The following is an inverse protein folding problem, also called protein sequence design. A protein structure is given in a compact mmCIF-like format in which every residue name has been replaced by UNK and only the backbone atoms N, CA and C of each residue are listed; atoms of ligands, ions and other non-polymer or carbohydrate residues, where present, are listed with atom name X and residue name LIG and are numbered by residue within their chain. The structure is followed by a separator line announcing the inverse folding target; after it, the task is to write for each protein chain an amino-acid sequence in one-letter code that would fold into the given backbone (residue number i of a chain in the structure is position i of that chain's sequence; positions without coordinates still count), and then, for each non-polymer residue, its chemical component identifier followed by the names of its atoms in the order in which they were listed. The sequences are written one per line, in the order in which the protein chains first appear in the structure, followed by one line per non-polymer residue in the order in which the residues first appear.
data_IF_611057768044
#
_entry.id   IF_611057768044
#
_cell.length_a   1.000
_cell.length_b   1.000
_cell.length_c   1.000
_cell.angle_alpha   90.00
_cell.angle_beta   90.00
_cell.angle_gamma   90.00
#
_symmetry.space_group_name_H-M   'P 1'
#
loop_
_entity.id
_entity.type
_entity.pdbx_description
1 polymer ?
#
# COMPACT_ATOMS: atom_id res chain seq x y z
N UNK A 1 34.98 36.95 -22.56
CA UNK A 1 33.46 35.90 -22.93
C UNK A 1 33.69 34.53 -21.96
N UNK A 2 32.65 34.36 -21.21
CA UNK A 2 32.51 33.36 -20.12
C UNK A 2 31.44 32.78 -20.31
N UNK A 3 31.57 31.40 -20.86
CA UNK A 3 31.00 30.11 -21.56
C UNK A 3 30.18 29.38 -20.52
N UNK A 4 29.03 29.80 -20.01
CA UNK A 4 28.06 29.51 -19.25
C UNK A 4 27.39 28.21 -19.62
N UNK A 5 28.44 27.10 -19.10
CA UNK A 5 27.20 25.56 -19.26
C UNK A 5 26.36 25.64 -18.68
N UNK A 6 25.08 25.35 -19.04
CA UNK A 6 23.95 24.96 -18.30
C UNK A 6 23.92 23.22 -18.22
N UNK A 7 23.85 22.86 -17.05
CA UNK A 7 23.95 21.74 -16.69
C UNK A 7 22.11 21.11 -16.88
N UNK A 8 21.75 20.88 -17.84
CA UNK A 8 20.67 20.41 -18.16
C UNK A 8 20.47 18.67 -17.02
N UNK A 9 19.91 19.23 -15.53
CA UNK A 9 19.29 17.73 -14.63
C UNK A 9 18.20 17.32 -15.60
N UNK A 10 18.44 16.29 -16.21
CA UNK A 10 17.20 14.80 -16.68
C UNK A 10 16.72 14.58 -15.66
N UNK A 11 15.72 14.81 -15.07
CA UNK A 11 14.82 14.40 -14.03
C UNK A 11 13.69 13.33 -15.17
N UNK A 12 14.50 11.92 -14.57
CA UNK A 12 13.91 10.93 -15.05
C UNK A 12 12.75 10.56 -13.85
N UNK A 13 11.42 10.76 -14.64
CA UNK A 13 9.88 10.40 -14.39
C UNK A 13 10.29 8.84 -14.22
N UNK A 14 10.50 8.29 -13.50
CA UNK A 14 9.83 6.74 -13.75
C UNK A 14 8.34 6.92 -13.65
N UNK A 15 7.80 6.88 -14.44
CA UNK A 15 6.47 6.22 -15.10
C UNK A 15 6.13 4.93 -14.38
N UNK A 16 5.65 4.84 -12.55
CA UNK A 16 5.14 3.89 -12.02
C UNK A 16 3.79 2.86 -12.87
N UNK A 17 4.81 2.14 -13.97
CA UNK A 17 3.74 0.87 -14.40
C UNK A 17 3.04 0.07 -13.41
N UNK A 18 1.39 0.81 -12.70
CA UNK A 18 1.01 -0.25 -12.35
C UNK A 18 0.63 -1.40 -13.27
N UNK A 19 1.66 -2.65 -13.06
CA UNK A 19 1.63 -3.66 -13.75
C UNK A 19 0.08 -4.14 -12.84
N UNK A 20 -0.62 -4.78 -13.32
CA UNK A 20 -2.15 -5.69 -13.29
C UNK A 20 -1.15 -6.89 -12.93
N UNK A 21 -2.77 -7.62 -11.50
CA UNK A 21 -2.30 -8.33 -11.56
C UNK A 21 -1.28 -9.67 -12.06
N UNK A 22 0.00 -9.61 -11.91
CA UNK A 22 0.41 -11.11 -12.18
C UNK A 22 -0.13 -12.44 -11.08
N UNK A 23 -1.15 -12.42 -12.15
CA UNK A 23 -1.87 -13.91 -11.97
C UNK A 23 -0.08 -14.86 -12.41
N UNK A 24 0.32 -15.60 -11.71
CA UNK A 24 1.60 -16.46 -11.66
C UNK A 24 0.93 -17.51 -12.09
N UNK A 25 1.23 -17.37 -13.71
CA UNK A 25 0.65 -18.63 -14.64
C UNK A 25 2.37 -18.93 -14.72
N UNK A 26 3.06 -19.54 -14.28
CA UNK A 26 4.26 -20.30 -14.18
C UNK A 26 4.01 -21.71 -15.59
N UNK A 27 4.44 -21.63 -16.31
CA UNK A 27 4.54 -22.35 -17.26
C UNK A 27 5.61 -23.14 -16.63
N UNK A 28 5.17 -24.18 -15.81
CA UNK A 28 5.36 -25.35 -15.76
C UNK A 28 4.13 -26.54 -15.73
N UNK A 29 4.11 -27.37 -16.44
CA UNK A 29 3.55 -28.63 -16.69
C UNK A 29 3.30 -28.82 -16.13
N UNK A 30 2.11 -29.01 -14.56
CA UNK A 30 1.78 -29.69 -13.56
C UNK A 30 0.32 -28.50 -13.17
N UNK A 31 -1.10 -29.26 -13.68
CA UNK A 31 -2.25 -28.77 -13.56
C UNK A 31 -2.67 -28.17 -11.97
N UNK A 32 -2.51 -27.17 -12.02
CA UNK A 32 -3.05 -26.25 -10.97
C UNK A 32 -4.16 -25.50 -11.54
N UNK A 33 -5.24 -25.84 -11.76
CA UNK A 33 -6.42 -24.80 -11.86
C UNK A 33 -6.37 -23.81 -10.68
N UNK A 34 -6.41 -22.68 -11.11
CA UNK A 34 -6.48 -21.22 -10.26
C UNK A 34 -7.59 -21.59 -9.10
N UNK A 35 -7.09 -22.28 -7.96
CA UNK A 35 -7.49 -22.53 -6.82
C UNK A 35 -8.04 -21.26 -6.00
N UNK A 36 -9.62 -20.88 -5.93
CA UNK A 36 -9.95 -20.25 -5.35
C UNK A 36 -9.96 -20.09 -3.93
N UNK A 37 -9.02 -18.94 -3.49
CA UNK A 37 -9.00 -18.92 -1.93
C UNK A 37 -9.79 -19.67 -1.13
N UNK A 38 -9.67 -20.70 -0.11
CA UNK A 38 -11.22 -21.31 0.98
C UNK A 38 -11.82 -19.98 1.40
N UNK A 39 -13.04 -20.20 1.75
CA UNK A 39 -13.79 -19.49 2.85
C UNK A 39 -13.08 -18.41 4.54
N UNK A 40 -12.46 -19.48 4.66
CA UNK A 40 -11.35 -19.19 5.93
C UNK A 40 -9.95 -18.23 5.35
N UNK A 41 -9.60 -18.22 4.49
CA UNK A 41 -8.28 -17.53 4.48
C UNK A 41 -8.39 -16.13 4.91
N UNK A 42 -7.54 -16.05 5.25
CA UNK A 42 -6.87 -14.87 5.77
C UNK A 42 -6.12 -13.76 4.29
N UNK A 43 -6.57 -12.18 4.43
CA UNK A 43 -5.92 -11.34 3.66
C UNK A 43 -5.63 -10.07 4.14
N UNK A 44 -4.15 -10.14 3.76
CA UNK A 44 -3.29 -9.25 4.53
C UNK A 44 -2.19 -8.10 3.54
N UNK A 45 -2.31 -7.28 3.98
CA UNK A 45 -0.64 -6.82 3.11
C UNK A 45 0.27 -7.43 4.11
N UNK A 46 1.00 -8.02 3.77
CA UNK A 46 2.95 -8.37 4.22
C UNK A 46 3.72 -7.70 3.32
N UNK A 47 4.85 -8.27 4.41
CA UNK A 47 6.68 -7.82 3.34
C UNK A 47 6.97 -9.30 3.49
N UNK A 48 7.48 -9.14 2.58
CA UNK A 48 8.32 -10.31 1.94
C UNK A 48 9.74 -10.13 2.87
N UNK A 49 10.03 -11.24 3.52
CA UNK A 49 11.64 -11.41 3.91
C UNK A 49 12.63 -12.07 3.28
N UNK A 50 12.50 -12.71 2.12
CA UNK A 50 12.80 -13.51 1.38
C UNK A 50 12.61 -15.40 1.46
N UNK A 51 13.34 -15.73 0.24
CA UNK A 51 13.05 -17.36 0.45
C UNK A 51 14.21 -17.85 0.81
N UNK A 52 14.52 -18.92 1.53
CA UNK A 52 15.83 -20.34 1.43
C UNK A 52 15.33 -20.83 0.47
N UNK A 53 16.32 -22.06 0.48
CA UNK A 53 16.00 -23.46 -0.41
C UNK A 53 14.53 -23.86 -1.03
N UNK A 54 13.66 -23.76 -0.27
CA UNK A 54 13.06 -24.60 -0.31
C UNK A 54 11.35 -23.78 0.29
N UNK A 55 11.79 -22.76 0.76
CA UNK A 55 10.32 -22.11 1.72
C UNK A 55 10.53 -20.38 1.60
N UNK A 56 9.86 -19.29 1.22
CA UNK A 56 9.46 -18.05 1.15
C UNK A 56 9.10 -17.82 3.04
N UNK A 57 9.38 -16.82 3.57
CA UNK A 57 8.71 -15.76 4.42
C UNK A 57 8.48 -14.70 4.29
N UNK A 58 6.74 -14.62 5.32
CA UNK A 58 6.31 -13.14 5.24
C UNK A 58 6.28 -12.87 6.59
N UNK A 59 6.39 -11.49 6.98
CA UNK A 59 6.23 -10.54 8.02
C UNK A 59 4.20 -10.27 7.75
N UNK A 60 3.86 -10.76 8.54
CA UNK A 60 2.41 -10.11 8.81
C UNK A 60 2.12 -9.07 10.09
N UNK A 61 1.92 -7.90 10.15
CA UNK A 61 2.02 -6.96 10.96
C UNK A 61 -0.13 -6.93 11.16
N UNK A 62 0.11 -6.94 12.81
CA UNK A 62 -1.59 -6.83 13.39
C UNK A 62 -1.97 -5.45 13.24
N UNK A 63 -3.07 -4.85 13.10
CA UNK A 63 -3.76 -3.59 12.67
C UNK A 63 -3.17 -2.47 14.33
N UNK A 64 -2.34 -1.32 14.56
CA UNK A 64 -1.87 -1.00 14.80
C UNK A 64 -0.52 -1.46 15.63
N UNK A 65 0.33 -1.71 16.61
CA UNK A 65 1.15 -1.89 16.77
C UNK A 65 1.19 -3.49 17.72
N UNK A 66 0.36 -4.30 17.90
CA UNK A 66 -0.17 -5.17 18.54
C UNK A 66 0.72 -6.43 18.30
N UNK A 67 1.54 -6.19 17.50
CA UNK A 67 3.20 -7.61 16.95
C UNK A 67 2.61 -8.04 15.71
N UNK A 68 3.47 -8.77 15.53
CA UNK A 68 3.72 -9.46 14.17
C UNK A 68 3.40 -10.96 14.08
N UNK A 69 3.49 -11.84 12.96
CA UNK A 69 3.65 -13.07 13.03
C UNK A 69 4.38 -13.10 11.55
N UNK A 70 5.31 -13.86 11.54
CA UNK A 70 5.83 -14.11 10.02
C UNK A 70 5.53 -15.75 9.95
N UNK A 71 4.70 -16.07 8.57
CA UNK A 71 3.95 -17.32 7.99
C UNK A 71 5.16 -17.27 7.05
N UNK A 72 5.22 -18.36 6.35
CA UNK A 72 6.12 -19.22 5.82
C UNK A 72 5.50 -20.42 4.64
N UNK A 73 5.73 -20.52 4.04
CA UNK A 73 4.94 -21.17 2.42
C UNK A 73 6.60 -21.93 1.63
N UNK A 74 5.73 -23.05 1.82
CA UNK A 74 6.55 -24.31 0.47
C UNK A 74 6.57 -23.56 -0.82
N UNK A 75 6.73 -22.10 -1.53
CA UNK A 75 6.85 -21.73 -2.28
C UNK A 75 8.29 -21.17 -2.33
N UNK A 76 8.66 -20.88 -3.48
CA UNK A 76 9.91 -19.65 -3.64
C UNK A 76 10.11 -19.00 -4.73
N UNK A 77 10.49 -17.15 -4.49
CA UNK A 77 10.31 -16.34 -5.23
C UNK A 77 11.77 -16.13 -5.82
N UNK A 78 12.30 -15.47 -6.92
CA UNK A 78 13.20 -15.37 -7.68
C UNK A 78 13.22 -13.28 -7.36
N UNK A 79 14.47 -13.33 -7.24
CA UNK A 79 14.69 -11.60 -6.88
C UNK A 79 14.22 -10.87 -7.91
N UNK A 80 14.27 -11.33 -8.96
CA UNK A 80 13.64 -10.37 -9.89
C UNK A 80 11.75 -10.26 -9.98
N UNK A 81 11.18 -11.42 -9.45
CA UNK A 81 10.19 -11.83 -9.18
C UNK A 81 9.17 -10.59 -7.91
N UNK A 82 9.94 -11.10 -7.01
CA UNK A 82 9.97 -10.56 -5.75
C UNK A 82 11.26 -10.14 -4.60
N UNK A 83 11.74 -8.44 -4.93
CA UNK A 83 12.81 -8.20 -4.18
C UNK A 83 12.40 -8.30 -2.31
N UNK A 84 13.58 -8.97 -1.53
CA UNK A 84 13.59 -8.87 -0.71
C UNK A 84 12.71 -7.20 0.35
N UNK A 85 11.87 -7.44 1.56
CA UNK A 85 11.59 -6.62 2.14
C UNK A 85 10.44 -5.68 0.80
N UNK A 86 9.66 -6.10 -0.19
CA UNK A 86 8.80 -5.60 -0.85
C UNK A 86 7.57 -6.06 -0.19
N UNK A 87 6.50 -4.93 -0.76
CA UNK A 87 5.33 -5.23 0.23
C UNK A 87 3.87 -5.89 -1.02
N UNK A 88 3.58 -6.81 -0.03
CA UNK A 88 2.65 -7.54 -1.05
C UNK A 88 1.35 -7.47 -0.38
N UNK A 89 -0.06 -8.05 -0.53
CA UNK A 89 -0.88 -8.32 -0.67
C UNK A 89 -1.49 -9.81 -0.75
N UNK A 90 -1.83 -10.44 -0.05
CA UNK A 90 -1.64 -11.94 -0.14
C UNK A 90 -3.02 -12.84 0.81
N UNK A 91 -3.26 -13.81 0.13
CA UNK A 91 -4.75 -14.90 0.99
C UNK A 91 -4.01 -16.10 1.03
N UNK A 92 -4.04 -16.67 1.91
CA UNK A 92 -3.74 -17.45 2.80
C UNK A 92 -4.24 -18.54 3.69
N UNK A 93 -3.82 -19.41 4.44
CA UNK A 93 -4.39 -20.18 5.52
C UNK A 93 -2.95 -20.27 6.47
N UNK A 94 -3.01 -20.50 8.01
CA UNK A 94 -2.17 -21.15 8.89
C UNK A 94 -2.40 -22.79 8.74
N UNK A 95 -1.10 -23.30 9.06
CA UNK A 95 -1.92 -24.90 9.80
C UNK A 95 -2.04 -24.95 11.04
N UNK A 96 -2.50 -23.56 11.98
CA UNK A 96 -3.07 -23.17 13.22
C UNK A 96 -4.38 -22.66 12.92
N UNK A 97 -4.75 -22.83 11.40
CA UNK A 97 -6.21 -22.11 11.19
C UNK A 97 -6.35 -20.62 12.33
N UNK A 98 -5.45 -19.77 12.45
CA UNK A 98 -5.33 -19.09 13.19
C UNK A 98 -4.49 -17.11 12.38
N UNK A 99 -5.20 -16.71 12.11
CA UNK A 99 -4.62 -14.99 11.92
C UNK A 99 -3.22 -14.76 12.69
N UNK A 100 -2.35 -14.43 11.74
CA UNK A 100 -1.58 -13.30 13.06
C UNK A 100 -0.68 -14.28 14.49
N UNK A 101 -0.95 -15.66 13.26
CA UNK A 101 0.20 -16.82 14.48
C UNK A 101 1.38 -17.15 13.74
N UNK A 102 2.95 -17.04 13.73
CA UNK A 102 3.79 -17.49 13.20
C UNK A 102 3.51 -19.20 12.88
N UNK A 103 4.43 -19.30 11.37
CA UNK A 103 4.20 -20.77 11.06
C UNK A 103 4.19 -21.00 10.07
N UNK A 104 3.88 -22.34 9.50
CA UNK A 104 3.82 -22.75 8.32
C UNK A 104 1.97 -22.13 7.45
N UNK A 105 2.08 -22.13 6.32
CA UNK A 105 0.77 -22.18 6.14
C UNK A 105 0.86 -22.58 4.56
N UNK A 106 -0.84 -21.81 3.76
CA UNK A 106 -0.74 -22.15 2.19
C UNK A 106 -0.81 -21.05 1.94
N UNK A 107 0.34 -20.10 0.56
CA UNK A 107 -0.17 -19.36 0.05
C UNK A 107 -1.26 -19.46 -1.45
N UNK A 108 -2.68 -18.69 -1.73
CA UNK A 108 -3.41 -19.33 -2.54
C UNK A 108 -3.25 -18.46 -3.85
N UNK A 109 -3.15 -17.03 -3.16
CA UNK A 109 -2.82 -15.46 -4.09
C UNK A 109 -1.94 -14.60 -3.48
N UNK A 110 -1.09 -13.98 -4.21
CA UNK A 110 0.03 -12.69 -4.04
C UNK A 110 -0.38 -11.89 -5.20
N UNK A 111 -0.14 -10.61 -4.77
CA UNK A 111 -0.14 -9.42 -5.60
C UNK A 111 0.96 -8.70 -4.86
N UNK A 112 2.06 -7.94 -5.91
CA UNK A 112 2.64 -6.94 -5.63
C UNK A 112 2.23 -5.31 -5.40
N UNK A 113 2.17 -5.15 -4.28
CA UNK A 113 1.40 -3.72 -3.55
C UNK A 113 2.58 -2.92 -3.95
N UNK A 114 2.19 -1.65 -4.87
CA UNK A 114 2.81 -0.32 -4.63
C UNK A 114 3.22 0.43 -3.69
N UNK A 115 4.08 0.37 -3.35
CA UNK A 115 4.64 1.39 -2.08
C UNK A 115 5.77 2.85 -2.49
N UNK A 116 5.09 3.75 -2.33
CA UNK A 116 6.02 5.20 -2.44
C UNK A 116 6.18 5.80 -1.22
N UNK A 117 7.16 6.28 -1.10
CA UNK A 117 7.62 7.53 0.06
C UNK A 117 6.30 8.62 0.33
N UNK A 118 6.21 9.38 0.87
CA UNK A 118 6.09 10.33 1.46
C UNK A 118 6.54 11.45 1.12
N UNK A 119 5.92 12.50 0.18
CA UNK A 119 6.62 13.57 -1.07
C UNK A 119 5.86 15.06 -0.15
N UNK A 120 6.56 15.76 -0.13
CA UNK A 120 6.21 17.38 0.33
C UNK A 120 4.86 17.38 -0.83
N UNK A 121 3.45 18.19 -0.05
CA UNK A 121 2.35 18.83 -0.99
C UNK A 121 2.98 19.76 -1.57
N UNK A 122 2.28 19.73 -2.83
CA UNK A 122 3.20 21.02 -3.68
C UNK A 122 1.16 21.52 -4.56
N UNK A 123 1.50 22.24 -5.40
CA UNK A 123 0.37 23.28 -6.16
C UNK A 123 0.01 22.02 -6.80
N UNK A 124 0.50 21.15 -7.53
CA UNK A 124 0.14 20.11 -8.28
C UNK A 124 -0.50 18.61 -8.07
N UNK A 125 -0.20 18.86 -6.69
CA UNK A 125 -1.10 17.56 -5.82
C UNK A 125 -1.53 17.38 -4.47
N UNK A 126 -2.66 18.21 -5.11
CA UNK A 126 -3.90 18.75 -3.75
C UNK A 126 -4.66 17.56 -3.98
N UNK A 127 -5.20 17.02 -3.03
CA UNK A 127 -6.26 15.95 -2.37
C UNK A 127 -7.46 16.63 -3.67
N UNK A 128 -7.97 17.95 -3.61
CA UNK A 128 -8.65 18.50 -4.35
C UNK A 128 -8.80 18.08 -5.39
N UNK A 129 -8.00 17.76 -6.37
CA UNK A 129 -6.85 17.72 -7.67
C UNK A 129 -7.49 16.14 -8.32
N UNK A 130 -7.38 15.73 -6.54
CA UNK A 130 -7.59 14.20 -7.21
C UNK A 130 -8.66 13.56 -7.96
N UNK A 131 -8.51 12.44 -8.80
CA UNK A 131 -9.61 11.72 -9.37
C UNK A 131 -10.41 11.29 -7.96
N UNK A 132 -11.79 11.10 -7.62
CA UNK A 132 -12.42 10.45 -6.55
C UNK A 132 -12.12 9.12 -6.86
N UNK A 133 -12.03 8.74 -5.19
CA UNK A 133 -11.96 7.03 -4.86
C UNK A 133 -12.88 6.52 -4.24
N UNK A 134 -13.19 5.34 -4.21
CA UNK A 134 -13.71 4.39 -3.64
C UNK A 134 -13.45 3.79 -2.84
N UNK A 135 -12.74 4.32 -1.23
CA UNK A 135 -11.98 3.67 -0.22
C UNK A 135 -12.80 2.42 0.10
N UNK A 136 -12.22 0.87 -0.08
CA UNK A 136 -12.73 -0.38 0.34
C UNK A 136 -12.15 -0.48 1.94
N UNK A 137 -10.43 -0.18 2.13
CA UNK A 137 -9.76 -0.58 3.15
C UNK A 137 -8.70 0.88 3.34
N UNK A 138 -8.69 1.28 4.50
CA UNK A 138 -7.41 2.01 4.67
C UNK A 138 -7.18 1.67 6.34
N UNK A 139 -5.84 1.44 6.55
CA UNK A 139 -5.65 1.15 8.13
C UNK A 139 -3.81 1.12 8.09
N UNK A 140 -3.96 1.14 8.81
CA UNK A 140 -1.93 1.52 9.45
C UNK A 140 -1.42 -0.20 10.31
N UNK A 141 -0.56 -0.54 9.55
CA UNK A 141 0.32 -2.19 10.32
C UNK A 141 1.37 -1.42 10.98
N UNK A 142 2.12 -1.61 11.69
CA UNK A 142 3.34 -0.43 11.67
C UNK A 142 3.53 0.58 11.43
N UNK A 143 4.65 0.75 10.80
CA UNK A 143 5.12 1.82 9.77
C UNK A 143 4.33 2.34 8.68
N UNK A 144 3.63 1.10 8.46
CA UNK A 144 2.54 0.78 6.80
C UNK A 144 1.39 1.55 6.99
N UNK A 145 0.98 2.58 5.88
CA UNK A 145 -0.61 2.97 5.92
C UNK A 145 -0.85 1.84 4.85
N UNK A 146 -1.92 1.39 4.64
CA UNK A 146 -1.99 0.25 3.59
C UNK A 146 -3.89 0.91 3.39
N UNK A 147 -3.66 0.96 1.69
CA UNK A 147 -4.95 1.35 1.30
C UNK A 147 -5.36 0.15 -0.01
N UNK A 148 -6.87 0.07 0.31
CA UNK A 148 -7.49 -0.47 -0.98
C UNK A 148 -8.82 0.54 -1.49
N UNK A 149 -8.63 0.63 -2.76
CA UNK A 149 -9.83 1.20 -3.66
C UNK A 149 -10.09 1.46 -4.60
N UNK A 150 -11.21 1.60 -5.24
CA UNK A 150 -11.39 1.91 -6.83
C UNK A 150 -11.68 3.43 -7.31
N UNK A 151 -10.74 3.34 -8.42
CA UNK A 151 -11.07 4.67 -8.86
C UNK A 151 -11.24 3.99 -10.56
N UNK A 152 -11.60 5.39 -10.98
CA UNK A 152 -12.47 5.24 -12.51
C UNK A 152 -11.39 5.68 -13.33
N UNK A 153 -10.69 4.04 -14.17
CA UNK A 153 -9.92 3.85 -15.21
C UNK A 153 -10.10 2.78 -15.98
N UNK A 154 -9.29 2.97 -17.40
CA UNK A 154 -9.42 1.91 -18.06
C UNK A 154 -7.91 0.79 -18.13
N UNK A 155 -7.37 0.58 -17.31
CA UNK A 155 -6.71 -0.17 -16.55
C UNK A 155 -4.63 0.41 -15.95
N UNK A 156 -4.67 1.89 -15.56
CA UNK A 156 -3.57 2.13 -15.14
C UNK A 156 -4.40 3.35 -14.37
N UNK A 157 -3.39 3.40 -13.09
CA UNK A 157 -3.67 4.97 -12.58
C UNK A 157 -2.19 5.40 -12.83
N UNK A 158 -2.21 6.59 -13.54
CA UNK A 158 -1.39 7.68 -14.14
C UNK A 158 -0.57 8.38 -12.67
N UNK A 159 -1.14 8.57 -11.32
CA UNK A 159 -0.34 9.10 -10.53
C UNK A 159 -0.86 8.39 -9.50
N UNK A 160 -0.08 8.25 -8.43
CA UNK A 160 -0.56 7.99 -7.01
C UNK A 160 0.30 8.21 -6.17
N UNK A 161 0.36 9.63 -5.09
CA UNK A 161 1.25 9.56 -4.18
C UNK A 161 0.32 10.17 -3.06
N UNK A 162 1.45 9.54 -1.70
CA UNK A 162 0.85 10.71 -0.06
C UNK A 162 1.43 11.29 -0.17
N UNK A 163 0.71 12.40 0.03
CA UNK A 163 1.58 14.23 0.48
C UNK A 163 1.60 14.32 1.34
N UNK A 164 2.54 15.01 2.17
CA UNK A 164 2.75 16.12 3.27
C UNK A 164 2.66 16.97 3.76
N UNK A 165 1.84 17.57 4.28
CA UNK A 165 1.48 19.24 4.64
C UNK A 165 1.22 19.55 5.81
N UNK A 166 1.53 20.56 6.43
CA UNK A 166 1.10 21.14 7.75
C UNK A 166 -0.56 21.42 8.46
N UNK A 167 -0.77 20.48 9.29
CA UNK A 167 -1.93 20.68 10.49
C UNK A 167 -1.86 21.57 10.74
N UNK A 168 -2.50 22.62 10.28
CA UNK A 168 -2.61 23.91 11.00
C UNK A 168 -3.55 23.99 12.12
N UNK A 169 -4.33 23.66 12.21
CA UNK A 169 -5.69 23.00 12.81
C UNK A 169 -4.97 22.32 14.02
N UNK A 170 -4.53 21.29 13.91
CA UNK A 170 -4.00 20.02 14.68
C UNK A 170 -3.03 19.48 14.40
N UNK A 171 -1.89 20.45 14.89
CA UNK A 171 -0.29 19.81 14.86
C UNK A 171 0.28 18.92 15.20
N UNK A 172 -0.28 18.37 16.25
CA UNK A 172 0.28 17.03 16.86
C UNK A 172 0.12 15.90 15.70
N UNK A 173 -0.89 16.09 14.44
CA UNK A 173 -1.68 15.18 13.90
C UNK A 173 -0.91 15.69 12.21
N UNK A 174 -0.14 15.08 12.43
CA UNK A 174 0.59 15.96 10.46
C UNK A 174 -0.37 15.48 9.31
N UNK A 175 -0.96 16.09 8.35
CA UNK A 175 -1.98 16.07 7.61
C UNK A 175 -1.46 15.04 6.32
N UNK A 176 -1.58 14.24 5.92
CA UNK A 176 -1.34 13.57 4.80
C UNK A 176 -2.83 14.00 3.78
N UNK A 177 -2.27 13.65 2.49
CA UNK A 177 -3.16 13.98 1.39
C UNK A 177 -2.78 12.66 0.20
N UNK A 178 -3.52 11.87 0.22
CA UNK A 178 -3.94 10.81 -0.69
C UNK A 178 -3.90 11.75 -2.04
N UNK A 179 -3.21 11.81 -3.35
CA UNK A 179 -3.23 12.40 -4.33
C UNK A 179 -3.49 11.32 -5.45
N UNK A 180 -4.43 11.12 -6.19
CA UNK A 180 -4.78 9.96 -7.43
C UNK A 180 -4.71 10.44 -8.35
N UNK A 181 -4.48 10.24 -9.34
CA UNK A 181 -4.96 10.94 -10.92
C UNK A 181 -4.91 9.46 -11.71
N UNK A 182 -6.22 9.63 -12.17
CA UNK A 182 -6.54 8.57 -13.79
C UNK A 182 -6.17 9.26 -14.89
N UNK A 183 -5.71 9.29 -15.84
CA UNK A 183 -5.90 9.50 -17.38
C UNK A 183 -6.97 9.55 -17.57
N UNK A 184 -8.45 8.59 -17.25
CA UNK A 184 -9.13 7.90 -18.28
C UNK A 184 -10.46 8.11 -17.20
N UNK A 185 -11.64 9.15 -17.77
CA UNK A 185 -12.63 9.08 -16.93
C UNK A 185 -13.62 8.16 -17.60
N UNK A 186 -12.95 6.77 -17.30
CA UNK A 186 -13.87 5.45 -17.79
C UNK A 186 -15.05 5.27 -17.16
N UNK A 187 -16.01 4.72 -16.84
CA UNK A 187 -17.03 4.02 -16.58
C UNK A 187 -16.58 2.45 -15.59
N UNK A 188 -15.71 2.31 -15.91
CA UNK A 188 -14.86 0.69 -15.38
C UNK A 188 -14.11 1.13 -14.40
N UNK A 189 -13.62 0.44 -13.64
CA UNK A 189 -13.33 0.53 -12.18
C UNK A 189 -12.08 -0.21 -11.84
N UNK A 190 -11.18 0.28 -11.79
CA UNK A 190 -9.44 -0.41 -11.21
C UNK A 190 -9.45 -0.42 -9.79
N UNK A 191 -9.22 -1.91 -9.23
CA UNK A 191 -9.11 -2.07 -8.11
C UNK A 191 -7.84 -1.99 -7.72
N UNK A 192 -7.27 -0.70 -6.51
CA UNK A 192 -5.61 -0.66 -6.59
C UNK A 192 -5.74 -1.18 -4.68
N UNK A 193 -4.15 -1.65 -4.64
CA UNK A 193 -4.13 -1.65 -3.34
C UNK A 193 -2.52 -1.17 -3.35
N UNK A 194 -2.40 -0.42 -2.05
CA UNK A 194 -0.82 0.59 -2.36
C UNK A 194 -0.99 0.45 -0.12
N UNK A 195 0.41 0.54 -0.34
CA UNK A 195 1.16 0.25 1.09
C UNK A 195 2.35 1.47 0.78
N UNK A 196 1.83 2.63 1.58
CA UNK A 196 2.67 3.45 2.41
C UNK A 196 4.22 3.08 3.46
N UNK A 197 4.92 3.71 3.47
CA UNK A 197 6.00 3.92 4.57
C UNK A 197 5.67 4.98 5.19
N UNK A 198 5.11 5.26 6.16
CA UNK A 198 5.22 6.22 7.52
C UNK A 198 6.21 6.45 8.47
N UNK A 199 6.63 5.61 9.00
CA UNK A 199 7.64 6.04 10.01
C UNK A 199 8.23 7.13 9.56
N UNK A 200 8.56 7.95 8.71
CA UNK A 200 9.06 9.39 8.84
C UNK A 200 8.11 10.15 9.42
N UNK A 201 7.01 9.81 8.97
CA UNK A 201 5.82 10.87 10.19
C UNK A 201 5.46 10.39 11.45
N UNK A 202 5.69 9.23 12.25
CA UNK A 202 5.23 8.39 13.31
C UNK A 202 6.81 8.88 13.66
N UNK A 203 7.80 8.85 13.23
CA UNK A 203 8.98 9.53 14.09
C UNK A 203 9.56 10.82 14.57
N UNK A 204 8.31 11.70 14.09
CA UNK A 204 8.00 13.25 14.31
C UNK A 204 8.30 13.39 15.80
N UNK A 205 8.77 14.28 16.41
CA UNK A 205 8.74 14.58 18.28
C UNK A 205 7.23 15.13 17.75
N UNK A 206 6.73 14.82 19.31
CA UNK A 206 5.20 15.62 19.79
C UNK A 206 3.97 15.23 18.93
N UNK A 207 4.48 14.04 17.78
CA UNK A 207 3.53 13.78 16.76
C UNK A 207 2.62 12.67 17.65
N UNK A 208 1.25 12.69 18.05
CA UNK A 208 0.39 11.99 18.39
C UNK A 208 -0.03 10.49 17.39
N UNK A 209 -0.11 10.86 16.41
CA UNK A 209 -0.40 9.62 15.16
C UNK A 209 -0.26 10.70 13.68
N UNK A 210 -1.15 10.82 12.96
CA UNK A 210 -1.16 11.65 11.42
C UNK A 210 -2.64 11.47 11.07
N UNK A 211 -3.40 12.17 9.99
CA UNK A 211 -4.74 12.20 10.03
C UNK A 211 -4.07 12.26 8.19
N UNK A 212 -5.08 11.53 7.57
CA UNK A 212 -5.23 11.36 6.22
C UNK A 212 -6.99 11.75 5.17
N UNK A 213 -6.56 12.56 4.70
CA UNK A 213 -7.38 13.06 3.65
C UNK A 213 -7.26 12.58 2.25
N UNK A 214 -8.89 12.52 1.95
CA UNK A 214 -8.49 11.28 0.16
C UNK A 214 -9.86 12.27 -0.43
N UNK A 215 -9.88 12.34 -1.98
CA UNK A 215 -11.16 12.91 -1.86
C UNK A 215 -12.18 11.73 -2.66
N UNK A 216 -13.39 11.47 -1.77
CA UNK A 216 -14.13 10.44 -2.65
C UNK A 216 -15.15 10.58 -2.87
N UNK A 217 -16.28 9.97 -2.94
CA UNK A 217 -17.55 10.30 -3.82
C UNK A 217 -18.32 11.44 -3.45
N UNK A 218 -18.40 11.68 -2.62
CA UNK A 218 -19.14 13.06 -1.51
C UNK A 218 -18.18 14.47 -1.09
N UNK A 219 -17.18 14.12 -1.87
CA UNK A 219 -16.19 15.11 -1.27
C UNK A 219 -14.17 14.79 -0.50
N UNK A 220 -14.23 15.60 -0.21
CA UNK A 220 -12.59 15.47 0.76
C UNK A 220 -13.55 14.91 2.30
N UNK A 221 -12.80 13.51 2.98
CA UNK A 221 -12.82 12.90 3.68
C UNK A 221 -12.03 12.66 4.89
N UNK A 222 -11.74 12.32 5.68
CA UNK A 222 -10.40 12.79 6.70
C UNK A 222 -10.40 11.55 7.57
N UNK A 223 -9.40 10.43 7.73
CA UNK A 223 -9.57 9.88 9.00
C UNK A 223 -7.76 9.93 9.69
N UNK A 224 -8.16 9.58 11.27
CA UNK A 224 -6.99 9.72 11.99
C UNK A 224 -6.41 8.38 12.52
N UNK A 225 -5.04 8.90 12.39
CA UNK A 225 -4.74 7.40 13.09
C UNK A 225 -3.52 7.78 14.05
N UNK A 226 -4.15 7.04 15.32
CA UNK A 226 -2.97 7.12 16.30
C UNK A 226 -1.52 6.72 16.46
N UNK A 227 -0.89 7.22 16.92
CA UNK A 227 0.63 6.69 17.37
C UNK A 227 0.75 5.49 18.05
N UNK A 228 0.22 5.56 19.09
CA UNK A 228 0.13 4.62 20.52
C UNK A 228 -1.31 3.37 20.25
N UNK A 229 -1.70 2.35 19.20
CA UNK A 229 -2.27 1.21 19.47
C UNK A 229 -3.93 1.19 18.77
N UNK A 230 -4.51 2.04 19.25
CA UNK A 230 -5.78 2.13 19.02
C UNK A 230 -5.85 2.17 17.64
N UNK A 231 -6.80 1.73 17.19
CA UNK A 231 -7.81 1.87 16.26
C UNK A 231 -8.27 3.31 15.21
N UNK A 232 -7.57 3.69 13.96
CA UNK A 232 -8.13 4.90 13.71
C UNK A 232 -9.77 5.04 13.59
N UNK A 233 -10.01 6.03 14.50
CA UNK A 233 -11.57 6.03 14.73
C UNK A 233 -11.73 7.05 13.21
N UNK A 234 -12.66 6.40 12.16
CA UNK A 234 -13.47 7.06 11.62
C UNK A 234 -14.27 8.20 12.16
N UNK A 235 -13.67 9.40 11.71
CA UNK A 235 -14.78 10.81 11.95
C UNK A 235 -15.06 11.38 10.84
N UNK A 236 -16.24 11.06 10.42
CA UNK A 236 -17.26 11.73 9.32
C UNK A 236 -16.93 12.99 10.00
N UNK A 237 -16.54 14.28 8.95
CA UNK A 237 -16.48 15.59 8.95
C UNK A 237 -18.17 15.80 8.44
N UNK A 238 -18.49 16.34 9.85
CA UNK A 238 -20.16 17.15 9.03
C UNK A 238 -20.07 18.34 9.16
#
# INVERSE_FOLDING_TARGET
MKTIRKSLSLLACAAVACTAAVSCSGDDNSGTGSVNPPTDSFYNFATYNGSSDDASSFTVIREGDAGDATVTFSRTFKEEQLAKGARVFMAYTTVSGKEYVSGPGTLYSLANVTGDKIVAAGENNRVRQSTPVKLALMNRTGDYLNMAFQIPSRGSVATLKLTQRDNLKNPEYPLLGLYVRSDDESANYLYARVSFDVSSVLALPDTKGFQVEYFGDRGIDTLTFVKSGDIGTITPVQ
#
